data_IF_467163139998
#
_entry.id   IF_467163139998
#
_cell.length_a   1.000
_cell.length_b   1.000
_cell.length_c   1.000
_cell.angle_alpha   90.00
_cell.angle_beta   90.00
_cell.angle_gamma   90.00
#
_symmetry.space_group_name_H-M   'P 1'
#
loop_
_entity.id
_entity.type
_entity.pdbx_description
1 polymer ?
#
# COMPACT_ATOMS: atom_id res chain seq x y z
N UNK A 1 32.20 22.84 35.49
CA UNK A 1 31.68 21.35 35.21
C UNK A 1 31.06 21.24 33.80
N UNK A 2 31.01 20.10 33.28
CA UNK A 2 31.06 19.81 31.83
C UNK A 2 29.59 19.38 31.50
N UNK A 3 29.15 20.36 30.26
CA UNK A 3 28.05 19.85 29.80
C UNK A 3 27.80 18.56 29.25
N UNK A 4 26.78 18.05 29.76
CA UNK A 4 26.26 16.98 29.57
C UNK A 4 25.27 17.14 28.34
N UNK A 5 25.82 16.73 27.13
CA UNK A 5 25.32 16.53 25.48
C UNK A 5 24.45 15.16 25.49
N UNK A 6 23.49 15.34 25.89
CA UNK A 6 22.14 14.55 25.47
C UNK A 6 21.75 14.05 24.22
N UNK A 7 22.60 13.53 23.71
CA UNK A 7 22.26 12.68 22.06
C UNK A 7 20.99 12.25 22.32
N UNK A 8 19.95 13.28 21.89
CA UNK A 8 18.94 12.03 21.52
C UNK A 8 19.08 11.45 20.07
N UNK A 9 18.73 10.19 20.07
CA UNK A 9 18.89 9.32 19.00
C UNK A 9 17.41 9.35 18.07
N UNK A 10 17.60 9.76 17.09
CA UNK A 10 16.41 9.66 16.31
C UNK A 10 15.64 8.37 16.66
N UNK A 11 14.08 8.44 16.96
CA UNK A 11 13.50 7.25 16.91
C UNK A 11 12.98 6.77 15.49
N UNK A 12 13.86 5.88 14.85
CA UNK A 12 13.29 5.44 13.47
C UNK A 12 12.24 4.87 13.81
N UNK A 13 10.95 5.51 13.87
CA UNK A 13 9.42 4.32 13.84
C UNK A 13 9.96 3.48 12.98
N UNK A 14 9.53 2.42 13.16
CA UNK A 14 9.91 1.31 12.64
C UNK A 14 8.52 0.99 11.93
N UNK A 15 8.69 0.98 10.76
CA UNK A 15 7.82 0.78 9.72
C UNK A 15 6.79 -0.47 10.10
N UNK A 16 5.97 -0.16 11.03
CA UNK A 16 5.57 -1.57 11.21
C UNK A 16 4.26 -2.02 9.83
N UNK A 17 4.59 -1.82 8.89
CA UNK A 17 3.88 -2.06 8.02
C UNK A 17 5.04 -1.91 6.67
N UNK A 18 5.10 -2.68 5.22
CA UNK A 18 5.73 -2.48 4.55
C UNK A 18 5.07 -1.56 3.26
N UNK A 19 3.53 -1.73 3.29
CA UNK A 19 2.88 -0.62 2.39
C UNK A 19 1.39 -0.73 3.38
N UNK A 20 0.80 0.36 2.61
CA UNK A 20 -0.57 0.85 2.67
C UNK A 20 -1.13 0.92 1.42
N UNK A 21 -2.29 0.20 1.81
CA UNK A 21 -3.68 0.56 0.33
C UNK A 21 -5.08 0.67 0.84
N UNK A 22 -5.11 1.64 0.92
CA UNK A 22 -6.98 2.44 0.79
C UNK A 22 -7.31 1.99 -0.43
N UNK A 23 -8.50 1.59 0.01
CA UNK A 23 -9.40 0.91 -1.67
C UNK A 23 -10.79 1.28 -1.21
N UNK A 24 -11.43 1.85 -1.73
CA UNK A 24 -13.05 1.48 -1.60
C UNK A 24 -13.27 2.37 -0.36
N UNK A 25 -12.71 3.68 0.44
CA UNK A 25 -12.85 3.21 2.03
C UNK A 25 -12.63 1.57 3.11
N UNK A 26 -11.91 1.23 2.34
CA UNK A 26 -11.29 0.44 3.00
C UNK A 26 -9.56 0.27 3.13
N UNK A 27 -8.94 -0.07 4.63
CA UNK A 27 -7.55 0.03 4.82
C UNK A 27 -7.14 -1.50 4.77
N UNK A 28 -5.92 -2.05 4.15
CA UNK A 28 -5.29 -2.32 3.79
C UNK A 28 -4.15 -2.19 4.10
N UNK A 29 -3.16 -2.82 4.78
CA UNK A 29 -1.60 -3.15 5.40
C UNK A 29 -0.88 -5.08 5.79
N UNK A 30 0.36 -4.68 5.30
CA UNK A 30 1.33 -6.04 5.15
C UNK A 30 2.63 -5.43 5.32
N UNK A 31 3.71 -6.46 5.77
CA UNK A 31 4.67 -6.53 5.85
C UNK A 31 5.34 -7.10 4.44
N UNK A 32 4.50 -8.03 3.56
CA UNK A 32 5.33 -8.90 2.79
C UNK A 32 4.26 -9.15 1.17
N UNK A 33 4.50 -9.91 0.87
CA UNK A 33 3.18 -10.33 -0.22
C UNK A 33 2.00 -10.50 0.21
N UNK A 34 0.74 -10.34 -0.94
CA UNK A 34 -0.60 -10.68 -0.60
C UNK A 34 -1.16 -11.66 -1.65
N UNK A 35 -1.76 -11.91 -1.61
CA UNK A 35 -2.36 -13.18 -2.43
C UNK A 35 -3.31 -12.54 -2.90
N UNK A 36 -4.68 -12.90 -3.63
CA UNK A 36 -5.56 -12.42 -4.39
C UNK A 36 -6.72 -11.95 -3.11
N UNK A 37 -6.98 -10.90 -3.38
CA UNK A 37 -7.89 -10.68 -2.25
C UNK A 37 -8.90 -9.22 -2.78
N UNK A 38 -10.02 -10.11 -2.09
CA UNK A 38 -11.45 -9.26 -2.98
C UNK A 38 -11.75 -8.33 -2.18
N UNK A 39 -12.02 -7.57 -3.14
CA UNK A 39 -12.11 -6.21 -2.73
C UNK A 39 -13.27 -5.54 -2.81
N UNK A 40 -14.49 -4.17 -2.92
CA UNK A 40 -15.33 -3.69 -3.98
C UNK A 40 -15.19 -2.33 -4.02
N UNK A 41 -14.58 -1.75 -4.97
CA UNK A 41 -13.89 -0.26 -5.03
C UNK A 41 -14.37 0.03 -6.21
N UNK A 42 -15.92 0.94 -6.02
CA UNK A 42 -16.36 1.26 -7.28
C UNK A 42 -15.25 2.69 -8.27
N UNK A 43 -15.38 3.21 -9.60
CA UNK A 43 -15.37 3.82 -10.26
C UNK A 43 -15.31 5.03 -8.99
N UNK A 44 -14.66 5.99 -9.26
CA UNK A 44 -14.56 7.17 -8.24
C UNK A 44 -14.30 7.36 -7.19
N UNK A 45 -14.17 6.34 -6.49
CA UNK A 45 -13.63 5.95 -5.35
C UNK A 45 -11.92 6.53 -4.89
N UNK A 46 -11.73 6.56 -3.64
CA UNK A 46 -10.54 6.93 -3.60
C UNK A 46 -9.48 5.55 -3.93
N UNK A 47 -8.26 5.99 -4.13
CA UNK A 47 -7.25 4.73 -3.86
C UNK A 47 -6.07 5.51 -3.60
N UNK A 48 -5.15 5.00 -2.35
CA UNK A 48 -3.98 5.61 -1.99
C UNK A 48 -3.29 4.01 -1.48
N UNK A 49 -2.50 4.14 -2.74
CA UNK A 49 -0.71 2.94 -1.88
C UNK A 49 0.19 3.77 -1.41
N UNK A 50 0.29 3.26 -0.24
CA UNK A 50 1.71 3.76 0.15
C UNK A 50 2.70 2.91 0.79
N UNK A 51 4.13 3.38 0.34
CA UNK A 51 5.01 1.95 0.73
C UNK A 51 5.83 2.68 1.44
N UNK A 52 6.64 1.84 2.25
CA UNK A 52 7.84 2.47 3.32
C UNK A 52 8.93 2.42 2.73
N UNK A 53 9.67 3.37 2.96
CA UNK A 53 11.25 4.17 2.31
C UNK A 53 11.84 3.33 1.30
N UNK A 54 12.12 1.81 2.10
CA UNK A 54 12.46 1.05 1.61
C UNK A 54 12.50 -0.20 0.84
N UNK A 55 10.62 -0.23 0.69
CA UNK A 55 10.15 -1.46 0.66
C UNK A 55 10.03 -1.46 -0.79
N UNK A 56 10.30 -2.27 -1.41
CA UNK A 56 9.83 -2.80 -2.80
C UNK A 56 8.86 -2.97 -3.28
N UNK A 57 7.66 -3.12 -2.49
CA UNK A 57 6.34 -3.64 -2.79
C UNK A 57 5.93 -3.45 -3.77
N UNK A 58 4.63 -4.33 -4.77
CA UNK A 58 3.52 -3.05 -5.72
C UNK A 58 2.59 -4.14 -5.49
N UNK A 59 1.67 -2.81 -5.55
CA UNK A 59 0.38 -3.34 -5.45
C UNK A 59 -0.51 -3.56 -7.07
N UNK A 60 -0.95 -4.75 -7.14
CA UNK A 60 -1.68 -5.10 -8.56
C UNK A 60 -3.27 -4.98 -8.04
N UNK A 61 -3.91 -3.98 -9.34
CA UNK A 61 -5.43 -4.04 -8.77
C UNK A 61 -6.28 -4.95 -9.93
N UNK A 62 -7.34 -5.16 -10.07
CA UNK A 62 -8.04 -6.07 -10.60
C UNK A 62 -9.40 -5.48 -10.87
N UNK A 63 -10.26 -5.86 -12.33
CA UNK A 63 -11.71 -5.43 -12.27
C UNK A 63 -12.49 -6.92 -11.93
N UNK A 64 -11.64 -7.71 -12.22
CA UNK A 64 -12.64 -8.63 -11.73
C UNK A 64 -11.70 -9.18 -9.72
N UNK A 65 -13.19 -10.45 -9.61
CA UNK A 65 -12.48 -10.58 -8.18
C UNK A 65 -11.96 -12.00 -8.23
N UNK A 66 -11.27 -12.89 -9.20
CA UNK A 66 -10.21 -13.74 -9.31
C UNK A 66 -8.80 -13.71 -9.79
N UNK A 67 -8.45 -11.93 -9.99
CA UNK A 67 -6.91 -11.14 -10.04
C UNK A 67 -6.77 -12.20 -11.71
N UNK A 68 -7.39 -12.06 -12.31
CA UNK A 68 -7.62 -12.53 -13.71
C UNK A 68 -7.11 -11.67 -14.98
N UNK A 69 -8.02 -10.04 -14.67
CA UNK A 69 -8.28 -9.13 -15.65
C UNK A 69 -7.43 -7.69 -14.85
N UNK A 70 -6.12 -7.81 -14.45
CA UNK A 70 -5.32 -6.70 -13.90
C UNK A 70 -5.67 -5.33 -15.04
N UNK A 71 -6.16 -3.93 -14.15
CA UNK A 71 -6.26 -2.73 -14.51
C UNK A 71 -5.75 -2.06 -14.09
N UNK A 72 -5.17 -2.03 -13.00
CA UNK A 72 -3.78 -0.89 -12.19
C UNK A 72 -2.80 -1.77 -11.86
N UNK A 73 -1.16 -1.43 -11.13
CA UNK A 73 -0.11 -1.26 -11.02
C UNK A 73 0.63 -0.30 -10.93
N UNK A 74 0.95 -0.60 -9.57
CA UNK A 74 2.45 0.41 -9.21
C UNK A 74 3.32 -0.16 -8.05
N UNK A 75 4.55 0.23 -8.71
CA UNK A 75 5.61 0.01 -7.19
C UNK A 75 6.12 0.92 -6.82
N UNK A 76 5.23 2.54 -7.07
CA UNK A 76 5.69 3.79 -6.58
C UNK A 76 4.47 4.24 -5.52
N UNK A 77 4.52 5.21 -4.84
CA UNK A 77 3.27 5.34 -4.26
C UNK A 77 2.56 5.78 -4.93
N UNK A 78 1.16 5.83 -4.77
CA UNK A 78 0.00 6.02 -6.02
C UNK A 78 -0.89 6.36 -5.31
N UNK A 79 -1.16 7.65 -5.30
CA UNK A 79 -3.04 8.20 -5.21
C UNK A 79 -3.66 9.00 -5.90
N UNK A 80 -4.83 8.54 -6.70
CA UNK A 80 -5.64 8.60 -7.15
C UNK A 80 -7.24 8.41 -7.02
N UNK A 81 -8.08 9.22 -7.67
CA UNK A 81 -9.41 8.43 -7.57
C UNK A 81 -9.44 7.33 -9.03
N UNK A 82 -10.00 6.49 -8.76
CA UNK A 82 -10.53 5.04 -9.56
C UNK A 82 -11.01 5.33 -11.24
N UNK A 83 -10.31 5.78 -11.81
CA UNK A 83 -11.28 5.19 -13.35
C UNK A 83 -11.68 4.10 -13.78
N UNK A 84 -11.77 3.21 -13.19
CA UNK A 84 -12.37 1.99 -13.27
C UNK A 84 -12.54 1.40 -11.65
N UNK A 85 -13.45 -0.02 -11.93
CA UNK A 85 -14.02 -0.46 -10.89
C UNK A 85 -12.79 -1.44 -10.50
N UNK A 86 -12.72 -1.71 -8.93
CA UNK A 86 -11.67 -2.80 -8.58
C UNK A 86 -11.96 -3.77 -7.57
N UNK A 87 -12.30 -4.90 -8.21
CA UNK A 87 -12.79 -6.06 -7.50
C UNK A 87 -11.99 -7.06 -6.81
N UNK A 88 -10.58 -7.47 -6.85
CA UNK A 88 -9.92 -7.28 -6.12
C UNK A 88 -8.30 -6.81 -6.01
N UNK A 89 -7.23 -7.03 -5.49
CA UNK A 89 -5.71 -6.65 -5.42
C UNK A 89 -5.02 -7.65 -4.78
N UNK A 90 -4.01 -7.38 -5.52
CA UNK A 90 -2.37 -8.02 -5.10
C UNK A 90 -1.55 -7.50 -4.43
N UNK A 91 -0.39 -7.69 -3.73
CA UNK A 91 0.92 -6.86 -3.86
C UNK A 91 2.11 -8.18 -3.69
N UNK A 92 2.70 -7.75 -4.61
CA UNK A 92 3.94 -9.00 -4.84
C UNK A 92 5.56 -7.81 -4.48
N UNK A 93 6.75 -8.86 -4.69
CA UNK A 93 7.84 -7.82 -4.74
C UNK A 93 8.14 -7.47 -3.38
N UNK A 94 7.37 -7.81 -2.29
CA UNK A 94 8.04 -7.79 -1.01
C UNK A 94 8.99 -9.18 -0.51
#
# INVERSE_FOLDING_TARGET
MKLNTIMLLPAFATAIHAWTLVLGGQVFDGKGNRGCSRVTANAGSRLDWDRAILSSCCVHLYSDAGCSKQNGYSCSDWEKNLGQNVRAFKVTDC
#
